data_IF_986286342074
#
_entry.id   IF_986286342074
#
_cell.length_a   1.000
_cell.length_b   1.000
_cell.length_c   1.000
_cell.angle_alpha   90.00
_cell.angle_beta   90.00
_cell.angle_gamma   90.00
#
_symmetry.space_group_name_H-M   'P 1'
#
loop_
_entity.id
_entity.type
_entity.pdbx_description
1 polymer ?
#
# COMPACT_ATOMS: atom_id res chain seq x y z
N UNK A 1 6.69 50.88 -8.52
CA UNK A 1 8.21 50.75 -7.97
C UNK A 1 8.03 50.13 -6.61
N UNK A 2 8.73 48.74 -6.15
CA UNK A 2 8.18 48.11 -4.65
C UNK A 2 7.39 47.88 -4.06
N UNK A 3 6.77 46.17 -4.56
CA UNK A 3 7.37 45.09 -4.03
C UNK A 3 6.70 45.07 -2.08
N UNK A 4 6.24 43.84 -1.82
CA UNK A 4 6.45 43.48 -0.27
C UNK A 4 5.10 43.09 0.35
N UNK A 5 4.40 41.96 0.82
CA UNK A 5 5.08 40.58 0.77
C UNK A 5 3.75 39.94 1.46
N UNK A 6 3.64 38.66 0.98
CA UNK A 6 2.71 37.37 1.69
C UNK A 6 2.27 37.32 2.89
N UNK A 7 1.11 37.91 2.57
CA UNK A 7 -0.28 37.51 3.66
C UNK A 7 -0.19 35.81 3.96
N UNK A 8 0.45 35.20 4.52
CA UNK A 8 0.41 33.62 4.35
C UNK A 8 -0.49 33.41 5.70
N UNK A 9 -1.82 33.01 5.58
CA UNK A 9 -2.78 32.89 6.28
C UNK A 9 -3.43 31.61 5.41
N UNK A 10 -3.48 30.87 6.43
CA UNK A 10 -4.50 29.95 6.55
C UNK A 10 -4.00 29.12 7.29
N UNK A 11 -3.83 29.21 9.11
CA UNK A 11 -4.36 28.09 10.12
C UNK A 11 -5.64 27.08 9.45
N UNK A 12 -5.35 25.80 8.81
CA UNK A 12 -5.85 24.31 8.69
C UNK A 12 -5.50 23.47 9.29
N UNK A 13 -4.88 23.85 10.36
CA UNK A 13 -4.35 22.48 10.98
C UNK A 13 -5.82 22.18 11.92
N UNK A 14 -6.65 21.59 11.07
CA UNK A 14 -7.50 20.56 11.54
C UNK A 14 -7.04 19.24 10.93
N UNK A 15 -6.12 18.98 12.03
CA UNK A 15 -5.52 17.14 12.12
C UNK A 15 -6.24 17.11 13.24
N UNK A 16 -7.12 16.15 13.77
CA UNK A 16 -7.80 15.64 14.76
C UNK A 16 -6.63 15.08 16.00
N UNK A 17 -6.91 15.22 17.03
CA UNK A 17 -6.69 14.09 18.16
C UNK A 17 -6.90 12.81 17.56
N UNK A 18 -5.84 11.94 17.14
CA UNK A 18 -5.99 10.60 17.46
C UNK A 18 -5.40 10.24 15.77
N UNK A 19 -4.09 9.75 15.58
CA UNK A 19 -3.86 8.98 14.88
C UNK A 19 -2.36 8.63 15.37
N UNK A 20 -2.10 7.26 15.66
CA UNK A 20 -0.24 7.05 16.50
C UNK A 20 0.25 7.62 14.59
N UNK A 21 1.31 7.87 15.46
CA UNK A 21 2.45 8.63 14.19
C UNK A 21 3.31 7.51 13.79
N UNK A 22 2.48 6.99 12.19
CA UNK A 22 2.93 6.44 11.27
C UNK A 22 4.09 6.70 11.26
N UNK A 23 5.10 5.73 10.53
CA UNK A 23 6.41 6.47 9.84
C UNK A 23 5.83 6.59 8.53
N UNK A 24 6.62 7.36 7.73
CA UNK A 24 6.44 8.41 6.36
C UNK A 24 6.50 7.10 5.17
N UNK A 25 7.09 6.22 5.72
CA UNK A 25 7.17 4.78 4.51
C UNK A 25 6.24 3.95 5.17
N UNK A 26 5.27 3.83 6.47
CA UNK A 26 3.87 2.94 6.50
C UNK A 26 2.57 3.99 5.88
N UNK A 27 2.99 4.94 5.82
CA UNK A 27 1.85 5.79 5.00
C UNK A 27 2.00 6.42 3.76
N UNK A 28 3.21 6.21 3.17
CA UNK A 28 3.11 5.68 1.56
C UNK A 28 3.28 4.36 1.24
N UNK A 29 3.34 3.62 1.84
CA UNK A 29 2.82 2.03 1.56
C UNK A 29 1.30 1.90 1.42
N UNK A 30 1.06 2.45 2.37
CA UNK A 30 -0.87 2.44 2.54
C UNK A 30 -1.51 3.38 1.29
N UNK A 31 -1.08 4.33 0.84
CA UNK A 31 -1.82 5.10 -0.29
C UNK A 31 -1.46 4.10 -1.72
N UNK A 32 -0.26 3.76 -1.41
CA UNK A 32 -0.09 2.62 -2.95
C UNK A 32 -0.65 1.93 -2.91
N UNK A 33 -0.66 0.60 -1.63
CA UNK A 33 -1.88 -0.36 -1.34
C UNK A 33 -3.25 0.32 -1.93
N UNK A 34 -3.73 0.78 -1.60
CA UNK A 34 -5.31 1.30 -1.68
C UNK A 34 -5.65 2.05 -2.74
N UNK A 35 -4.57 2.71 -3.35
CA UNK A 35 -4.48 3.28 -5.01
C UNK A 35 -4.68 1.79 -5.74
N UNK A 36 -3.06 0.40 -5.39
CA UNK A 36 -3.37 -0.58 -5.88
C UNK A 36 -4.65 -1.66 -6.21
N UNK A 37 -5.25 -1.60 -4.49
CA UNK A 37 -6.62 -2.47 -4.49
C UNK A 37 -7.51 -1.48 -5.63
N UNK A 38 -8.10 0.01 -5.19
CA UNK A 38 -8.95 0.39 -5.88
C UNK A 38 -9.04 0.20 -7.39
N UNK A 39 -7.41 0.18 -7.90
CA UNK A 39 -7.37 0.05 -9.58
C UNK A 39 -7.83 -1.57 -9.65
N UNK A 40 -7.08 -2.55 -9.08
CA UNK A 40 -7.33 -4.01 -9.33
C UNK A 40 -9.21 -4.31 -9.68
N UNK A 41 -9.71 -3.95 -8.42
CA UNK A 41 -11.03 -4.08 -8.33
C UNK A 41 -11.66 -3.21 -9.87
N UNK A 42 -11.36 -2.60 -10.27
CA UNK A 42 -11.70 -1.39 -11.31
C UNK A 42 -11.31 -2.71 -12.71
N UNK A 43 -10.29 -3.77 -12.58
CA UNK A 43 -9.13 -4.39 -13.46
C UNK A 43 -8.88 -3.45 -14.40
N UNK A 44 -8.57 -2.07 -14.05
CA UNK A 44 -7.76 -0.84 -14.91
C UNK A 44 -6.14 -1.13 -14.89
N UNK A 45 -6.13 -1.20 -17.06
CA UNK A 45 -4.80 -1.46 -16.75
C UNK A 45 -4.09 -0.78 -15.87
N UNK A 46 -4.33 0.64 -15.27
CA UNK A 46 -3.37 1.13 -14.43
C UNK A 46 -3.09 0.34 -13.06
N UNK A 47 -3.67 -0.86 -12.59
CA UNK A 47 -3.65 -1.69 -11.69
C UNK A 47 -1.75 -1.92 -11.74
N UNK A 48 -1.34 -2.60 -12.81
CA UNK A 48 0.41 -2.67 -13.37
C UNK A 48 0.94 -1.99 -13.00
N UNK A 49 0.92 -0.14 -12.92
CA UNK A 49 1.31 0.42 -12.95
C UNK A 49 1.57 1.03 -11.38
N UNK A 50 0.83 0.62 -10.76
CA UNK A 50 1.11 0.75 -8.94
C UNK A 50 1.18 -0.35 -8.20
N UNK A 51 1.40 -1.63 -8.76
CA UNK A 51 1.72 -2.58 -8.40
C UNK A 51 3.03 -3.08 -7.98
N UNK A 52 3.67 -2.31 -8.31
CA UNK A 52 5.35 -2.21 -8.17
C UNK A 52 6.06 -1.50 -7.25
N UNK A 53 5.14 0.10 -7.23
CA UNK A 53 5.25 0.42 -6.14
C UNK A 53 4.54 0.35 -4.90
N UNK A 54 3.42 -0.21 -5.25
CA UNK A 54 2.85 -0.69 -3.34
C UNK A 54 3.67 -2.11 -2.77
N UNK A 55 3.69 -3.09 -3.76
CA UNK A 55 4.98 -4.12 -3.38
C UNK A 55 6.01 -3.86 -3.21
N UNK A 56 6.91 -3.12 -2.94
CA UNK A 56 8.38 -2.65 -2.90
C UNK A 56 8.31 -1.63 -1.77
N UNK A 57 7.39 -0.69 -1.94
CA UNK A 57 6.89 0.37 -0.35
C UNK A 57 6.66 -0.28 0.67
N UNK A 58 5.63 -1.73 0.85
CA UNK A 58 5.18 -2.30 1.90
C UNK A 58 5.96 -3.50 2.07
N UNK A 59 6.41 -4.31 1.38
CA UNK A 59 7.79 -4.92 1.70
C UNK A 59 8.65 -4.46 2.22
N UNK A 60 9.38 -3.00 2.15
CA UNK A 60 10.30 -2.54 2.71
C UNK A 60 9.59 -2.03 3.78
N UNK A 61 8.62 -1.29 3.94
CA UNK A 61 8.27 -0.54 5.24
C UNK A 61 7.61 -2.12 6.43
N UNK A 62 7.69 -3.30 5.63
CA UNK A 62 7.00 -4.31 6.17
C UNK A 62 8.49 -5.22 7.22
N UNK A 63 9.86 -5.22 6.35
CA UNK A 63 10.81 -5.90 6.52
C UNK A 63 11.73 -4.95 6.92
N UNK A 64 11.85 -3.52 6.79
CA UNK A 64 12.66 -2.18 7.44
C UNK A 64 13.00 -2.45 8.75
N UNK A 65 11.71 -2.69 9.62
CA UNK A 65 11.39 -2.14 10.81
C UNK A 65 10.14 -2.99 11.32
N UNK A 66 10.98 -4.28 12.25
CA UNK A 66 9.96 -4.57 13.01
C UNK A 66 8.57 -3.56 13.57
N UNK A 67 7.50 -3.42 12.71
CA UNK A 67 6.23 -3.29 13.26
C UNK A 67 5.26 -2.09 13.43
N UNK A 68 5.03 -1.47 11.81
CA UNK A 68 4.29 -0.79 11.71
C UNK A 68 2.88 -1.55 11.05
N UNK A 69 2.22 -2.50 12.11
CA UNK A 69 1.51 -3.56 11.60
C UNK A 69 0.48 -3.01 10.60
N UNK A 70 -0.07 -1.75 10.15
CA UNK A 70 -0.59 -1.64 9.17
C UNK A 70 0.33 -1.31 8.14
N UNK A 71 1.25 -1.27 7.44
CA UNK A 71 2.06 -1.62 6.73
C UNK A 71 2.14 -2.96 6.46
N UNK A 72 2.10 -3.59 6.60
CA UNK A 72 2.42 -5.37 6.72
C UNK A 72 0.88 -5.19 6.65
N UNK A 73 -0.15 -5.46 7.04
CA UNK A 73 -1.47 -5.84 6.46
C UNK A 73 -1.75 -4.90 5.04
N UNK A 74 -1.46 -3.69 4.86
CA UNK A 74 -0.89 -3.37 3.59
C UNK A 74 -0.24 -3.99 2.51
N UNK A 75 0.27 -4.60 2.70
CA UNK A 75 0.99 -5.77 2.00
C UNK A 75 0.69 -6.70 1.49
N UNK A 76 -0.10 -7.45 2.80
CA UNK A 76 -0.89 -8.62 2.92
C UNK A 76 -2.44 -8.22 1.51
N UNK A 77 -3.02 -7.30 2.15
CA UNK A 77 -3.79 -6.67 0.83
C UNK A 77 -3.43 -6.79 -0.87
N UNK A 78 -2.27 -5.92 -0.51
CA UNK A 78 -1.83 -5.69 -1.89
C UNK A 78 -1.70 -7.47 -2.88
N UNK A 79 -1.11 -8.37 -1.97
CA UNK A 79 -0.84 -10.12 -2.58
C UNK A 79 -2.20 -10.31 -2.73
N UNK A 80 -3.47 -10.19 -1.80
CA UNK A 80 -4.68 -10.57 -1.90
C UNK A 80 -4.92 -10.15 -2.94
N UNK A 81 -5.28 -9.02 -3.51
CA UNK A 81 -5.41 -8.11 -4.79
C UNK A 81 -4.99 -8.77 -6.20
N UNK A 82 -3.77 -8.92 -5.71
CA UNK A 82 -2.42 -9.58 -7.04
C UNK A 82 -3.13 -11.04 -7.55
N UNK A 83 -3.01 -11.33 -6.09
CA UNK A 83 -3.85 -12.94 -6.77
C UNK A 83 -5.20 -13.20 -7.26
N UNK A 84 -6.25 -11.94 -6.85
CA UNK A 84 -7.27 -12.07 -7.14
C UNK A 84 -7.31 -11.36 -8.73
N UNK A 85 -6.19 -10.79 -9.65
CA UNK A 85 -5.99 -10.00 -10.58
C UNK A 85 -5.48 -11.03 -11.48
N UNK A 86 -4.57 -11.80 -11.10
CA UNK A 86 -3.74 -12.48 -12.08
C UNK A 86 -4.21 -13.82 -11.75
N UNK A 87 -4.99 -14.51 -10.87
CA UNK A 87 -5.43 -15.85 -10.72
C UNK A 87 -4.84 -16.54 -9.74
N UNK A 88 -4.91 -17.81 -9.66
CA UNK A 88 -4.81 -19.01 -9.00
C UNK A 88 -3.37 -19.10 -9.01
N UNK A 89 -2.64 -19.66 -10.56
CA UNK A 89 -1.54 -20.04 -10.73
C UNK A 89 -0.45 -18.72 -9.76
N UNK A 90 -0.32 -17.67 -10.23
CA UNK A 90 0.31 -17.13 -9.95
C UNK A 90 0.50 -16.49 -8.17
N UNK A 91 -0.79 -16.49 -7.80
CA UNK A 91 -0.83 -16.72 -6.55
C UNK A 91 -0.12 -17.39 -5.79
N UNK A 92 -0.46 -19.12 -7.06
CA UNK A 92 0.50 -20.17 -5.85
C UNK A 92 1.93 -20.31 -6.14
N UNK A 93 2.39 -19.75 -7.17
CA UNK A 93 3.97 -19.30 -7.62
C UNK A 93 4.42 -18.47 -6.14
N UNK A 94 3.80 -17.19 -5.77
CA UNK A 94 4.27 -16.45 -4.68
C UNK A 94 4.00 -17.32 -3.23
N UNK A 95 3.06 -18.07 -3.05
CA UNK A 95 3.07 -18.75 -1.93
C UNK A 95 4.40 -19.79 -1.82
N UNK A 96 4.52 -20.75 -3.33
CA UNK A 96 5.39 -21.64 -3.37
C UNK A 96 6.52 -21.03 -3.38
N UNK A 97 7.20 -20.09 -4.49
CA UNK A 97 8.40 -19.77 -4.12
C UNK A 97 8.98 -18.73 -3.34
N UNK A 98 7.84 -17.72 -3.08
CA UNK A 98 8.61 -16.31 -2.32
C UNK A 98 7.56 -16.61 -0.85
N UNK A 99 7.38 -18.06 -1.02
CA UNK A 99 6.97 -18.33 0.68
C UNK A 99 6.22 -17.33 1.44
N UNK A 100 5.14 -16.29 0.92
CA UNK A 100 4.44 -15.34 1.25
C UNK A 100 3.36 -15.80 1.67
N UNK A 101 2.81 -15.62 3.15
CA UNK A 101 1.75 -16.10 3.75
C UNK A 101 0.62 -15.56 3.51
N UNK A 102 0.53 -14.45 3.18
CA UNK A 102 -1.10 -13.67 2.61
C UNK A 102 -1.26 -14.60 1.29
N UNK A 103 -0.51 -14.76 0.32
CA UNK A 103 -0.92 -15.67 -0.90
C UNK A 103 -1.01 -17.09 -0.95
N UNK A 104 -0.58 -17.48 -0.02
CA UNK A 104 -0.64 -19.19 0.59
C UNK A 104 -1.97 -19.49 1.10
N UNK A 105 -2.28 -18.27 2.15
CA UNK A 105 -4.12 -18.55 2.93
C UNK A 105 -4.95 -18.40 1.26
N UNK A 106 -4.62 -17.09 0.64
CA UNK A 106 -5.69 -17.04 -0.48
C UNK A 106 -5.49 -17.96 -1.27
N UNK A 107 -4.60 -18.97 -2.06
CA UNK A 107 -4.59 -19.56 -2.71
C UNK A 107 -5.37 -21.17 -1.87
N UNK A 108 -5.44 -21.01 -0.56
CA UNK A 108 -5.81 -22.02 -0.13
C UNK A 108 -8.03 -21.94 -0.14
N UNK A 109 -7.96 -20.31 -0.34
CA UNK A 109 -9.44 -19.88 -0.59
C UNK A 109 -10.20 -19.53 -1.60
N UNK A 110 -9.51 -19.86 -2.78
CA UNK A 110 -9.56 -19.41 -4.26
C UNK A 110 -10.07 -20.99 -4.81
#
# INVERSE_FOLDING_TARGET
MHRIFLIVAFLGFVAGTGCSKKSAAAEECLKAADAYVAASDKRSPEAGKHITTAINLCAVACAAGKGDPDACAADDRVTVALCELEGKDACARMCNEDKNEAACNKVKSM
#
